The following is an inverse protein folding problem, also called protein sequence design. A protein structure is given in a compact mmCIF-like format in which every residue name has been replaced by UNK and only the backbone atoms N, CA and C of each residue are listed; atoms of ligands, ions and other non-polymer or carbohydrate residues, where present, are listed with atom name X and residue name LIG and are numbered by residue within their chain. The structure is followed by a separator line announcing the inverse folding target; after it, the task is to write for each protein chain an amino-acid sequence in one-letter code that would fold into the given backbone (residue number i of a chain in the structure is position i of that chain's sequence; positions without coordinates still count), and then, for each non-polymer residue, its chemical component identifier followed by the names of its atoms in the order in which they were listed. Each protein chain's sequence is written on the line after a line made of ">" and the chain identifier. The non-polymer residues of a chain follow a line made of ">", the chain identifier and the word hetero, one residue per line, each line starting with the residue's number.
data_IF_742074716569
#
_entry.id   IF_742074716569
#
_cell.length_a   1.000
_cell.length_b   1.000
_cell.length_c   1.000
_cell.angle_alpha   90.00
_cell.angle_beta   90.00
_cell.angle_gamma   90.00
#
_symmetry.space_group_name_H-M   'P 1'
#
loop_
_entity.id
_entity.type
_entity.pdbx_description
1 polymer ?
#
# COMPACT_ATOMS: atom_id res chain seq x y z
N UNK A 1 -6.77 -30.29 -6.27
CA UNK A 1 -7.04 -30.10 -4.85
C UNK A 1 -5.62 -29.11 -4.98
N UNK A 2 -4.41 -28.82 -5.09
CA UNK A 2 -3.23 -28.31 -5.03
C UNK A 2 -3.87 -26.55 -5.36
N UNK A 3 -4.22 -26.49 -6.28
CA UNK A 3 -4.51 -24.95 -7.10
C UNK A 3 -5.72 -24.23 -5.55
N UNK A 4 -6.36 -24.64 -5.17
CA UNK A 4 -7.27 -24.36 -3.92
C UNK A 4 -6.52 -24.15 -2.63
N UNK A 5 -5.68 -24.96 -2.48
CA UNK A 5 -4.69 -24.53 -0.94
C UNK A 5 -3.52 -23.40 -1.59
N UNK A 6 -3.09 -23.60 -2.63
CA UNK A 6 -2.06 -22.59 -2.94
C UNK A 6 -2.46 -20.79 -3.12
N UNK A 7 -4.07 -20.47 -3.84
CA UNK A 7 -4.63 -19.33 -3.94
C UNK A 7 -4.68 -18.91 -2.22
N UNK A 8 -5.25 -19.96 -1.37
CA UNK A 8 -5.79 -19.76 -0.02
C UNK A 8 -4.62 -18.91 0.25
N UNK A 9 -3.44 -19.58 0.69
CA UNK A 9 -2.02 -19.71 1.31
C UNK A 9 -1.55 -18.23 0.68
N UNK A 10 -1.37 -17.50 -0.35
CA UNK A 10 -1.43 -16.43 -0.74
C UNK A 10 -2.14 -15.33 -0.55
N UNK A 11 -3.40 -15.55 -0.15
CA UNK A 11 -4.90 -14.63 0.27
C UNK A 11 -4.30 -14.35 1.69
N UNK A 12 -3.88 -15.93 1.87
CA UNK A 12 -3.39 -15.20 3.83
C UNK A 12 -2.01 -14.18 3.67
N UNK A 13 -1.32 -14.31 2.83
CA UNK A 13 -0.31 -13.69 2.72
C UNK A 13 -0.62 -12.06 2.00
N UNK A 14 -1.35 -12.19 1.26
CA UNK A 14 -1.57 -10.82 0.40
C UNK A 14 -2.88 -10.10 1.49
N UNK A 15 -3.22 -9.74 2.53
CA UNK A 15 -4.66 -9.83 3.27
C UNK A 15 -5.03 -8.09 2.77
N UNK A 16 -5.97 -7.29 2.62
CA UNK A 16 -6.81 -6.55 1.88
C UNK A 16 -7.13 -5.66 3.72
N UNK A 17 -7.82 -6.42 4.13
CA UNK A 17 -8.01 -6.47 4.83
C UNK A 17 -8.76 -7.80 5.90
N UNK A 18 -9.19 -7.56 7.51
CA UNK A 18 -9.45 -8.48 8.55
C UNK A 18 -10.69 -8.89 8.24
N UNK A 19 -11.53 -8.55 6.87
CA UNK A 19 -13.22 -8.77 6.81
C UNK A 19 -12.74 -9.22 5.36
N UNK A 20 -12.06 -9.12 4.62
CA UNK A 20 -11.94 -9.78 3.30
C UNK A 20 -10.60 -10.94 2.94
N UNK A 21 -11.57 -12.04 3.42
CA UNK A 21 -10.39 -12.98 3.10
C UNK A 21 -9.76 -13.52 2.04
N UNK A 22 -10.93 -13.49 1.30
CA UNK A 22 -10.63 -14.00 -0.42
C UNK A 22 -10.59 -12.97 -1.45
N UNK A 23 -10.21 -12.72 -1.93
CA UNK A 23 -10.00 -11.72 -3.62
C UNK A 23 -9.72 -12.47 -4.58
N UNK A 24 -9.73 -11.80 -5.62
CA UNK A 24 -9.32 -12.56 -7.21
C UNK A 24 -7.82 -11.74 -7.16
N UNK A 25 -6.98 -11.28 -6.50
CA UNK A 25 -6.21 -10.96 -7.16
C UNK A 25 -4.93 -11.41 -6.62
N UNK A 26 -3.95 -11.46 -7.54
CA UNK A 26 -2.63 -12.15 -7.41
C UNK A 26 -1.29 -11.30 -7.36
N UNK A 27 -1.62 -10.00 -7.92
CA UNK A 27 -0.40 -8.75 -7.86
C UNK A 27 -0.70 -7.98 -6.53
N UNK A 28 0.51 -7.40 -5.67
CA UNK A 28 0.23 -6.57 -5.02
C UNK A 28 -0.04 -5.41 -4.65
N UNK A 29 0.39 -4.98 -6.17
CA UNK A 29 -0.37 -3.52 -6.19
C UNK A 29 -1.62 -3.34 -6.56
N UNK A 30 -2.57 -4.14 -6.91
CA UNK A 30 -4.15 -4.44 -6.94
C UNK A 30 -4.33 -4.15 -5.15
N UNK A 31 -3.81 -5.04 -4.54
CA UNK A 31 -3.59 -5.41 -3.05
C UNK A 31 -3.35 -4.07 -2.13
N UNK A 32 -1.99 -3.52 -2.43
CA UNK A 32 -1.97 -1.97 -2.37
C UNK A 32 -2.62 -0.99 -2.54
N UNK A 33 -3.70 -0.81 -3.82
CA UNK A 33 -4.41 0.38 -3.94
C UNK A 33 -4.88 -0.11 -3.00
N UNK A 34 -5.99 -0.91 -3.09
CA UNK A 34 -7.50 -1.67 -2.07
C UNK A 34 -6.89 -0.60 -0.75
N UNK A 35 -5.70 -0.93 -0.31
CA UNK A 35 -5.14 -0.79 1.58
C UNK A 35 -5.24 1.11 1.57
N UNK A 36 -5.03 1.66 -0.03
CA UNK A 36 -4.61 2.98 -0.09
C UNK A 36 -5.23 4.12 -0.93
N UNK A 37 -6.84 3.45 -0.21
CA UNK A 37 -7.69 4.47 -1.22
C UNK A 37 -8.12 5.92 -0.62
N UNK A 38 -7.93 5.95 0.83
CA UNK A 38 -8.57 7.27 1.50
C UNK A 38 -7.23 8.35 1.26
N UNK A 39 -8.08 9.68 0.86
CA UNK A 39 -7.38 10.35 0.05
C UNK A 39 -6.29 11.33 1.44
N UNK A 40 -6.54 11.39 2.44
CA UNK A 40 -5.62 11.39 3.14
C UNK A 40 -4.89 10.58 4.08
N UNK A 41 -5.15 9.55 3.36
CA UNK A 41 -3.79 8.48 3.51
C UNK A 41 -3.09 8.47 2.54
N UNK A 42 -3.15 9.16 0.92
CA UNK A 42 -2.66 9.17 0.17
C UNK A 42 -2.08 10.79 0.43
N UNK A 43 -1.86 11.37 0.56
CA UNK A 43 -1.72 12.64 1.29
C UNK A 43 -0.47 12.62 1.86
N UNK A 44 -0.56 11.61 3.30
CA UNK A 44 0.50 11.61 3.79
C UNK A 44 1.75 10.68 3.37
N UNK A 45 1.45 9.61 2.90
CA UNK A 45 1.93 8.88 2.21
C UNK A 45 2.91 10.03 1.29
N UNK A 46 2.38 10.73 0.28
CA UNK A 46 2.78 12.09 -0.72
C UNK A 46 3.88 13.08 0.08
N UNK A 47 3.39 13.09 1.74
CA UNK A 47 4.26 13.90 2.08
C UNK A 47 5.50 13.04 2.72
N UNK A 48 5.26 11.87 3.37
CA UNK A 48 5.96 10.98 3.54
C UNK A 48 7.41 10.85 2.49
N UNK A 49 7.25 10.71 1.43
CA UNK A 49 7.85 10.21 0.22
C UNK A 49 9.19 11.37 0.14
N UNK A 50 7.89 12.86 -0.11
CA UNK A 50 8.97 13.94 0.01
C UNK A 50 9.68 14.40 0.83
N UNK A 51 9.51 14.25 2.24
CA UNK A 51 9.92 14.15 3.79
C UNK A 51 11.48 13.44 3.19
N UNK A 52 11.29 12.16 2.74
CA UNK A 52 12.46 11.10 2.73
C UNK A 52 13.37 11.33 1.50
N UNK A 53 12.74 11.76 0.29
CA UNK A 53 13.59 12.49 -0.84
C UNK A 53 14.65 13.80 -0.09
N UNK A 54 13.90 14.28 0.62
CA UNK A 54 14.20 15.70 0.65
C UNK A 54 15.56 15.65 1.74
N UNK A 55 15.02 14.42 2.91
CA UNK A 55 16.20 14.06 3.91
C UNK A 55 17.39 13.09 2.94
N UNK A 56 17.19 12.53 2.16
CA UNK A 56 18.05 12.20 1.56
C UNK A 56 19.06 13.01 0.60
N UNK A 57 18.10 13.94 -0.30
CA UNK A 57 19.35 14.92 -0.86
C UNK A 57 20.07 15.87 0.11
N UNK A 58 19.09 16.11 1.16
CA UNK A 58 20.00 16.96 2.40
C UNK A 58 20.89 16.22 3.11
N UNK A 59 20.70 15.13 3.30
CA UNK A 59 21.95 14.31 4.09
C UNK A 59 23.21 14.47 3.29
N UNK A 60 23.55 14.16 1.67
CA UNK A 60 24.34 14.15 0.72
C UNK A 60 24.77 15.92 0.50
N UNK A 61 23.61 16.46 0.25
CA UNK A 61 24.72 17.88 -0.04
C UNK A 61 25.09 18.77 1.48
N UNK A 62 25.10 18.39 2.48
CA UNK A 62 25.32 18.49 3.78
C UNK A 62 26.34 17.93 4.15
N UNK A 63 26.69 16.83 3.72
CA UNK A 63 27.45 15.44 3.81
C UNK A 63 27.26 15.13 5.26
N UNK A 64 25.76 15.23 5.95
CA UNK A 64 25.67 15.19 7.30
C UNK A 64 24.90 13.77 7.59
N UNK A 65 25.79 12.71 7.41
CA UNK A 65 25.26 12.04 7.97
C UNK A 65 24.33 11.20 8.87
N UNK A 66 24.33 12.48 10.51
CA UNK A 66 23.68 12.50 10.99
C UNK A 66 21.81 12.57 10.94
N UNK A 67 21.82 13.08 9.89
CA UNK A 67 20.20 13.17 9.11
C UNK A 67 19.27 12.52 8.51
N UNK A 68 20.33 10.94 8.74
CA UNK A 68 20.13 10.12 8.50
C UNK A 68 19.06 9.02 9.55
N UNK A 69 19.49 9.49 10.64
CA UNK A 69 18.47 9.24 12.20
C UNK A 69 16.77 9.99 11.80
N UNK A 70 16.94 10.51 10.89
CA UNK A 70 15.31 10.97 10.56
C UNK A 70 14.46 10.21 9.59
N UNK A 71 15.22 8.96 9.26
CA UNK A 71 14.32 7.95 8.68
C UNK A 71 13.29 7.46 9.15
N UNK A 72 13.13 7.03 10.50
CA UNK A 72 12.34 6.39 11.52
C UNK A 72 10.88 7.36 11.39
N UNK A 73 11.72 9.11 11.42
CA UNK A 73 10.50 9.65 11.12
C UNK A 73 9.56 9.79 9.76
N UNK A 74 10.19 9.43 9.03
CA UNK A 74 9.33 9.21 7.00
C UNK A 74 8.45 8.51 7.16
N UNK A 75 8.97 7.01 8.32
CA UNK A 75 7.80 6.07 8.44
C UNK A 75 6.69 6.19 9.00
N UNK A 76 6.82 6.86 10.17
CA UNK A 76 5.74 7.72 11.41
C UNK A 76 4.76 8.42 10.22
N UNK A 77 5.20 9.00 9.37
CA UNK A 77 4.27 9.81 8.73
C UNK A 77 3.13 8.77 8.04
N UNK A 78 3.63 8.00 6.73
CA UNK A 78 3.23 7.00 6.52
C UNK A 78 2.03 5.66 7.03
N UNK A 79 2.99 5.67 8.24
CA UNK A 79 1.96 4.53 9.03
C UNK A 79 0.81 4.99 9.97
N UNK A 80 1.37 6.56 10.41
CA UNK A 80 -0.17 7.63 11.01
C UNK A 80 -1.33 7.19 9.95
N UNK A 81 -1.13 7.75 8.95
CA UNK A 81 -1.96 7.75 7.83
C UNK A 81 -2.84 6.10 7.66
N UNK A 82 -2.04 5.03 7.93
CA UNK A 82 -2.72 3.58 7.90
C UNK A 82 -3.53 4.06 8.79
N UNK A 83 -2.81 3.85 10.28
CA UNK A 83 -3.43 4.01 11.87
C UNK A 83 -5.11 4.94 12.03
N UNK A 84 -4.87 6.01 11.46
CA UNK A 84 -5.47 6.90 11.53
C UNK A 84 -7.00 6.74 10.34
N UNK A 85 -6.77 6.29 9.30
CA UNK A 85 -7.66 6.23 7.91
C UNK A 85 -8.14 5.55 7.72
N UNK A 86 -7.20 4.36 7.68
CA UNK A 86 -7.06 2.82 6.97
C UNK A 86 -6.33 1.77 8.07
N UNK A 87 -7.69 1.27 8.93
CA UNK A 87 -7.38 0.21 10.05
C UNK A 87 -7.06 -1.25 9.06
N UNK A 88 -6.78 -1.43 7.74
CA UNK A 88 -6.19 -2.48 7.07
C UNK A 88 -4.79 -2.90 8.32
N UNK A 89 -4.45 -4.00 8.48
CA UNK A 89 -3.47 -4.87 8.59
C UNK A 89 -2.33 -4.22 7.95
N UNK A 90 -1.45 -3.68 8.86
CA UNK A 90 -0.04 -3.33 9.02
C UNK A 90 0.82 -4.75 9.19
N UNK A 91 0.70 -5.13 7.71
CA UNK A 91 1.69 -6.42 7.86
C UNK A 91 3.49 -6.22 8.43
N UNK A 92 3.43 -6.30 9.25
CA UNK A 92 4.93 -6.10 10.09
C UNK A 92 6.10 -6.28 8.99
N UNK A 93 6.45 -6.80 7.97
CA UNK A 93 6.93 -7.26 7.16
C UNK A 93 6.60 -5.71 5.97
N UNK A 94 5.97 -5.26 5.79
CA UNK A 94 5.77 -4.45 4.80
C UNK A 94 6.09 -2.86 5.67
N UNK A 95 6.25 -2.74 7.22
CA UNK A 95 6.10 -1.74 8.22
C UNK A 95 8.03 -1.75 8.00
N UNK A 96 8.63 -2.19 7.31
CA UNK A 96 10.08 -1.96 7.35
C UNK A 96 10.24 -2.68 5.90
N UNK A 97 10.78 -1.21 5.35
CA UNK A 97 11.08 -0.80 4.06
C UNK A 97 11.05 -1.96 3.51
N UNK A 98 9.95 -2.62 3.15
CA UNK A 98 10.49 -3.87 1.81
C UNK A 98 10.86 -2.74 0.25
N UNK A 99 11.26 -3.68 -0.20
CA UNK A 99 11.28 -3.27 -1.67
C UNK A 99 10.21 -3.56 -2.50
N UNK A 100 9.44 -4.42 -1.93
CA UNK A 100 8.00 -4.40 -2.92
C UNK A 100 7.13 -2.59 -2.55
N UNK A 101 6.93 -3.10 -1.48
CA UNK A 101 6.11 -1.81 -1.17
C UNK A 101 6.61 -0.38 -1.09
N UNK A 102 8.10 -0.17 -1.20
CA UNK A 102 8.72 1.32 -2.29
C UNK A 102 8.40 1.33 -3.49
N UNK A 103 8.50 -0.04 -4.23
CA UNK A 103 8.27 0.16 -5.55
C UNK A 103 6.92 0.49 -5.51
N UNK A 104 6.02 -0.19 -4.76
CA UNK A 104 4.50 0.29 -4.74
C UNK A 104 3.94 1.92 -4.75
N UNK A 105 5.05 2.71 -3.91
CA UNK A 105 4.77 3.33 -3.10
C UNK A 105 5.45 4.78 -4.22
N UNK A 106 6.14 4.12 -4.93
CA UNK A 106 6.94 5.15 -6.35
C UNK A 106 5.60 5.23 -7.14
N UNK A 107 5.35 3.71 -7.68
CA UNK A 107 4.56 3.92 -8.52
C UNK A 107 2.83 4.73 -8.52
N UNK A 108 2.37 4.59 -6.82
CA UNK A 108 1.70 5.34 -6.26
C UNK A 108 1.88 6.94 -6.76
N UNK A 109 3.00 7.78 -6.19
CA UNK A 109 3.21 8.89 -6.59
C UNK A 109 3.07 9.42 -7.54
N UNK A 110 4.15 8.19 -8.63
CA UNK A 110 3.78 8.67 -10.25
C UNK A 110 2.18 8.57 -10.82
N UNK A 111 1.27 7.44 -10.13
CA UNK A 111 0.20 7.74 -10.60
C UNK A 111 -0.60 8.53 -10.37
N UNK A 112 -0.53 8.99 -8.84
CA UNK A 112 -0.94 10.32 -8.30
C UNK A 112 -0.90 11.72 -9.26
N UNK A 113 0.58 12.06 -9.36
CA UNK A 113 0.97 12.72 -10.29
C UNK A 113 0.51 12.66 -12.01
N UNK A 114 0.25 11.68 -12.33
CA UNK A 114 -0.27 11.48 -13.53
C UNK A 114 -2.09 11.97 -13.67
N UNK A 115 -2.51 11.88 -11.84
CA UNK A 115 -4.18 12.43 -12.13
C UNK A 115 -4.83 10.33 -12.22
N UNK A 116 -3.93 9.13 -12.51
CA UNK A 116 -4.43 8.21 -12.93
C UNK A 116 -5.14 7.41 -11.11
N UNK A 117 -4.56 7.96 -10.18
CA UNK A 117 -4.40 7.19 -9.46
C UNK A 117 -6.06 6.56 -9.04
N UNK A 118 -6.83 7.83 -9.14
CA UNK A 118 -8.50 7.31 -8.67
C UNK A 118 -8.71 6.30 -9.65
N UNK A 119 -8.74 6.23 -10.68
CA UNK A 119 -8.70 5.39 -12.32
C UNK A 119 -8.80 3.76 -11.08
N UNK A 120 -7.64 3.92 -11.22
CA UNK A 120 -6.96 2.42 -10.29
C UNK A 120 -7.84 1.87 -9.02
N UNK A 121 -8.01 3.47 -8.54
CA UNK A 121 -8.66 2.64 -6.76
C UNK A 121 -10.06 2.55 -7.49
N UNK A 122 -10.80 2.62 -8.46
CA UNK A 122 -12.27 2.46 -9.06
C UNK A 122 -12.40 1.35 -9.82
N UNK A 123 -11.36 0.91 -10.98
CA UNK A 123 -11.06 -0.15 -11.57
C UNK A 123 -11.21 -1.38 -10.45
N UNK A 124 -10.31 -1.71 -9.34
CA UNK A 124 -9.71 -2.55 -8.28
C UNK A 124 -10.76 -2.55 -7.60
N UNK A 125 -11.85 -1.85 -7.11
CA UNK A 125 -13.20 -1.81 -6.10
C UNK A 125 -14.03 -2.43 -6.82
N UNK A 126 -14.27 -2.10 -8.25
CA UNK A 126 -15.37 -2.75 -9.10
C UNK A 126 -14.67 -4.76 -9.30
N UNK A 127 -13.70 -4.84 -9.67
CA UNK A 127 -13.50 -6.24 -9.75
C UNK A 127 -12.96 -6.91 -8.10
N UNK A 128 -12.83 -5.92 -7.35
CA UNK A 128 -13.27 -6.89 -5.76
C UNK A 128 -14.87 -6.92 -5.72
N UNK A 129 -15.52 -5.88 -5.95
CA UNK A 129 -17.13 -6.07 -5.56
C UNK A 129 -17.78 -7.39 -6.73
N UNK A 130 -17.80 -7.45 -7.95
CA UNK A 130 -17.84 -8.27 -8.83
C UNK A 130 -17.53 -9.95 -8.30
N UNK A 131 -16.51 -9.89 -7.78
CA UNK A 131 -15.99 -11.52 -7.14
C UNK A 131 -16.83 -11.40 -6.27
N UNK A 132 -16.76 -10.55 -5.47
CA UNK A 132 -17.61 -11.26 -3.98
C UNK A 132 -19.25 -11.33 -4.38
N UNK A 133 -20.04 -10.39 -5.48
CA UNK A 133 -21.21 -10.59 -5.67
C UNK A 133 -21.61 -12.01 -6.68
N UNK A 134 -20.26 -12.14 -7.11
CA UNK A 134 -20.35 -13.64 -8.03
C UNK A 134 -20.41 -14.68 -7.23
N UNK A 135 -19.49 -14.77 -6.16
CA UNK A 135 -19.32 -16.10 -5.17
C UNK A 135 -20.56 -15.92 -4.33
N UNK A 136 -21.41 -14.93 -3.88
CA UNK A 136 -22.53 -14.88 -2.95
C UNK A 136 -23.90 -15.27 -3.80
N UNK A 137 -23.72 -15.27 -4.82
CA UNK A 137 -25.08 -15.39 -6.02
C UNK A 137 -24.61 -16.72 -6.27
N UNK A 138 -23.40 -17.62 -6.17
CA UNK A 138 -23.26 -19.06 -6.38
C UNK A 138 -23.39 -19.87 -4.67
N UNK A 139 -23.94 -19.34 -3.82
CA UNK A 139 -24.54 -20.25 -2.47
C UNK A 139 -25.85 -20.28 -2.59
#
# INVERSE_FOLDING_TARGET
>A
MDQLNFNTQQNLRNKINNQILEHPFTDYWDIFVLKHQHPVNIALHIVGILFFYGLLFSTLQLQNFWLILGLPLTQLIGLTGHFLFERSHIDLQDAVFSLRASYCLGRMLFRVVMGKYQDDIRQRQEILNNYQSSKYANI
#
